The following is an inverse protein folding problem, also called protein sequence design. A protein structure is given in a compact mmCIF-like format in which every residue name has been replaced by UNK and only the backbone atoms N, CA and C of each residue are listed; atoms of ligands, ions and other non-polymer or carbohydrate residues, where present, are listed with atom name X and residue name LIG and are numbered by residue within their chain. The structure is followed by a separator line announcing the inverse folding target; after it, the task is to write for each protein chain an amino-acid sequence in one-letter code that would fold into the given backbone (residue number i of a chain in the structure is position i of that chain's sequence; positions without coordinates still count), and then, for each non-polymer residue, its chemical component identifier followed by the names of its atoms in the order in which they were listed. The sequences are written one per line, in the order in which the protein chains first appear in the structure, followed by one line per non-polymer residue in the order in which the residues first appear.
data_IF_192686307276
#
_entry.id   IF_192686307276
#
_cell.length_a   1.000
_cell.length_b   1.000
_cell.length_c   1.000
_cell.angle_alpha   90.00
_cell.angle_beta   90.00
_cell.angle_gamma   90.00
#
_symmetry.space_group_name_H-M   'P 1'
#
loop_
_entity.id
_entity.type
_entity.pdbx_description
1 polymer ?
#
# COMPACT_ATOMS: atom_id res chain seq x y z
N UNK A 1 16.35 30.30 2.47
CA UNK A 1 15.32 29.54 2.97
C UNK A 1 14.44 30.07 3.62
N UNK A 2 12.97 30.40 2.91
CA UNK A 2 11.56 30.93 3.68
C UNK A 2 10.73 29.96 3.98
N UNK A 3 9.36 30.21 4.59
CA UNK A 3 8.82 29.13 4.75
C UNK A 3 7.95 29.30 3.27
N UNK A 4 7.01 28.11 2.95
CA UNK A 4 6.65 27.89 1.92
C UNK A 4 5.45 28.91 1.25
N UNK A 5 4.58 29.87 2.60
CA UNK A 5 3.73 30.51 2.81
C UNK A 5 4.12 31.48 3.83
N UNK A 6 4.46 32.65 3.48
CA UNK A 6 4.38 33.71 5.08
C UNK A 6 3.60 34.55 4.43
N UNK A 7 1.99 34.74 5.08
CA UNK A 7 1.39 36.18 4.73
C UNK A 7 -0.01 35.49 5.27
N UNK A 8 -0.44 37.27 5.57
CA UNK A 8 -1.90 37.79 5.83
C UNK A 8 -2.99 36.66 4.58
N UNK A 9 -3.85 35.94 5.24
CA UNK A 9 -5.36 35.96 4.71
C UNK A 9 -5.14 34.37 4.02
N UNK A 10 -4.01 33.68 4.09
CA UNK A 10 -3.84 31.95 3.65
C UNK A 10 -4.23 31.34 5.34
N UNK A 11 -3.79 31.87 6.21
CA UNK A 11 -4.40 31.01 7.25
C UNK A 11 -5.77 31.11 8.12
N UNK A 12 -6.43 30.18 8.52
CA UNK A 12 -7.86 30.74 9.07
C UNK A 12 -8.15 31.24 10.50
N UNK A 13 -9.08 31.96 10.08
CA UNK A 13 -10.07 33.03 10.98
C UNK A 13 -9.98 33.04 12.29
N UNK A 14 -10.55 31.28 12.47
CA UNK A 14 -11.02 30.87 13.97
C UNK A 14 -9.17 31.12 14.44
N UNK A 15 -8.53 31.20 14.06
CA UNK A 15 -6.83 31.26 14.94
C UNK A 15 -6.51 32.71 15.00
N UNK A 16 -7.12 33.71 14.48
CA UNK A 16 -7.11 35.22 14.60
C UNK A 16 -6.25 35.62 13.25
N UNK A 17 -6.44 34.28 12.18
CA UNK A 17 -5.18 34.61 11.40
C UNK A 17 -3.97 34.78 11.18
N UNK A 18 -3.00 35.00 10.84
CA UNK A 18 -1.75 35.30 10.77
C UNK A 18 -1.16 36.08 12.11
N UNK A 19 -0.73 35.15 12.88
CA UNK A 19 0.27 35.49 14.13
C UNK A 19 1.52 35.36 13.74
N UNK A 20 2.36 36.09 14.18
CA UNK A 20 3.99 36.23 14.20
C UNK A 20 4.37 35.62 15.12
N UNK A 21 4.22 35.61 15.92
CA UNK A 21 4.99 34.82 17.58
C UNK A 21 4.68 33.54 17.19
N UNK A 22 3.59 33.00 16.29
CA UNK A 22 3.35 31.64 16.18
C UNK A 22 3.79 31.65 14.50
N UNK A 23 4.51 31.94 13.89
CA UNK A 23 5.43 31.78 12.31
C UNK A 23 5.86 30.44 12.23
N UNK A 24 7.17 30.28 13.34
CA UNK A 24 7.54 28.78 13.16
C UNK A 24 6.67 28.05 13.16
N UNK A 25 5.60 27.60 14.45
CA UNK A 25 4.60 27.07 14.37
C UNK A 25 3.72 26.45 12.80
N UNK A 26 3.30 27.20 12.17
CA UNK A 26 2.90 27.51 11.26
C UNK A 26 3.39 26.93 9.62
N UNK A 27 4.77 27.38 9.80
CA UNK A 27 5.96 26.80 8.75
C UNK A 27 6.24 25.07 8.95
N UNK A 28 6.23 25.08 10.70
CA UNK A 28 6.31 23.35 10.52
C UNK A 28 5.21 22.58 10.40
N UNK A 29 4.09 23.32 10.62
CA UNK A 29 2.90 22.15 10.14
C UNK A 29 2.64 22.36 8.79
N UNK A 30 3.34 23.06 7.89
CA UNK A 30 3.02 22.58 5.98
C UNK A 30 4.35 22.21 5.77
N UNK A 31 5.50 22.62 6.36
CA UNK A 31 6.47 20.83 6.42
C UNK A 31 6.65 19.69 6.56
N UNK A 32 5.57 19.47 7.61
CA UNK A 32 5.12 18.22 7.87
C UNK A 32 4.25 17.55 7.19
N UNK A 33 2.93 18.58 6.39
CA UNK A 33 2.33 18.05 5.83
C UNK A 33 2.35 17.92 4.32
N UNK A 34 3.40 18.56 4.14
CA UNK A 34 3.83 18.57 2.75
C UNK A 34 4.17 17.14 1.70
N UNK A 35 3.22 17.30 1.04
CA UNK A 35 2.53 16.09 0.21
C UNK A 35 4.23 15.62 -0.56
N UNK A 36 4.54 16.53 -1.34
CA UNK A 36 5.96 16.63 -2.28
C UNK A 36 7.35 16.36 -1.43
N UNK A 37 7.68 15.65 -0.03
CA UNK A 37 8.29 15.35 1.30
C UNK A 37 8.18 13.83 1.06
N UNK A 38 10.17 13.27 0.37
CA UNK A 38 9.94 12.41 0.64
C UNK A 38 11.06 11.29 1.64
N UNK A 39 11.32 12.49 2.45
CA UNK A 39 12.65 12.36 3.27
C UNK A 39 12.26 11.65 4.52
N UNK A 40 11.72 10.11 4.76
CA UNK A 40 11.35 9.39 6.14
C UNK A 40 12.48 10.40 7.45
N UNK A 41 13.56 10.49 7.17
CA UNK A 41 14.49 10.75 8.74
C UNK A 41 13.82 12.32 9.05
N UNK A 42 14.03 12.94 7.86
CA UNK A 42 13.45 14.51 7.70
C UNK A 42 12.08 14.81 8.77
N UNK A 43 11.34 13.74 8.02
CA UNK A 43 9.67 13.57 8.44
C UNK A 43 9.80 13.00 9.85
N UNK A 44 10.45 12.59 10.78
CA UNK A 44 11.08 12.39 12.01
C UNK A 44 11.41 12.81 13.14
N UNK A 45 12.72 14.11 12.47
CA UNK A 45 13.39 15.05 12.88
C UNK A 45 12.36 15.98 12.88
N UNK A 46 10.99 16.12 12.14
CA UNK A 46 9.98 17.47 11.86
C UNK A 46 9.27 16.58 13.34
N UNK A 47 8.99 15.57 13.50
CA UNK A 47 7.99 14.66 14.41
C UNK A 47 8.36 15.30 15.87
N UNK A 48 10.35 15.14 15.94
CA UNK A 48 10.02 15.20 17.29
C UNK A 48 10.21 16.92 17.67
N UNK A 49 10.59 17.79 16.91
CA UNK A 49 10.43 19.47 16.80
C UNK A 49 9.36 19.42 17.34
N UNK A 50 8.18 19.02 16.01
CA UNK A 50 6.61 19.75 16.39
C UNK A 50 6.37 18.77 17.69
N UNK A 51 7.05 17.58 18.43
CA UNK A 51 6.27 17.75 19.71
C UNK A 51 7.47 18.36 20.80
N UNK A 52 8.50 18.78 20.94
CA UNK A 52 9.05 20.00 21.68
C UNK A 52 8.65 20.97 21.57
N UNK A 53 8.11 22.13 20.44
CA UNK A 53 6.86 23.07 20.00
C UNK A 53 5.90 22.57 20.85
N UNK A 54 5.14 21.35 21.04
CA UNK A 54 4.09 21.42 21.77
C UNK A 54 2.72 21.39 20.72
N UNK A 55 2.97 21.13 19.08
CA UNK A 55 1.94 21.50 18.36
C UNK A 55 1.49 19.87 18.62
N UNK A 56 -0.23 20.07 18.74
CA UNK A 56 -1.10 19.08 18.16
C UNK A 56 -0.91 18.51 16.95
N UNK A 57 -0.71 17.28 16.70
CA UNK A 57 -0.53 16.31 16.04
C UNK A 57 -1.96 15.52 15.69
N UNK A 58 -2.59 15.52 14.45
CA UNK A 58 -3.74 14.92 14.24
C UNK A 58 -3.48 13.56 13.30
N UNK A 59 -3.78 12.83 12.52
CA UNK A 59 -4.10 11.43 12.37
C UNK A 59 -2.97 11.82 10.88
N UNK A 60 -3.55 13.20 9.90
CA UNK A 60 -2.93 13.10 8.39
C UNK A 60 -1.68 13.59 8.49
N UNK A 61 -1.01 14.11 9.96
CA UNK A 61 0.29 14.18 10.56
C UNK A 61 1.21 12.67 10.78
N UNK A 62 0.32 12.09 11.38
CA UNK A 62 1.04 10.72 11.06
C UNK A 62 1.18 9.69 10.01
N UNK A 63 0.17 10.32 9.18
CA UNK A 63 -0.32 9.33 7.78
C UNK A 63 1.02 9.89 7.04
N UNK A 64 1.17 11.36 6.86
CA UNK A 64 2.32 11.91 5.69
C UNK A 64 3.57 11.13 6.36
N UNK A 65 4.16 11.40 7.61
CA UNK A 65 5.57 10.71 8.32
C UNK A 65 5.21 9.28 7.67
N UNK A 66 4.43 8.43 7.88
CA UNK A 66 4.35 7.15 7.28
C UNK A 66 4.16 7.06 6.24
N UNK A 67 3.81 7.73 5.34
CA UNK A 67 3.82 7.65 3.94
C UNK A 67 5.06 7.69 3.28
N UNK A 68 6.47 8.69 4.15
CA UNK A 68 7.55 8.41 3.56
C UNK A 68 8.16 7.85 3.98
N UNK A 69 8.19 6.71 4.73
CA UNK A 69 8.83 5.28 5.25
C UNK A 69 8.27 4.35 4.39
N UNK A 70 7.57 3.98 3.44
CA UNK A 70 7.19 3.10 2.69
C UNK A 70 8.90 2.65 1.79
N UNK A 71 8.62 4.03 1.16
CA UNK A 71 9.72 3.52 -0.02
C UNK A 71 11.11 3.04 0.55
N UNK A 72 11.41 3.65 1.45
CA UNK A 72 13.17 3.09 2.15
C UNK A 72 12.63 1.53 2.52
N UNK A 73 11.78 1.32 2.80
CA UNK A 73 11.63 0.48 3.59
C UNK A 73 11.31 0.51 5.38
N UNK A 74 11.42 1.79 5.94
CA UNK A 74 12.09 2.39 7.23
C UNK A 74 10.85 1.66 8.09
N UNK A 75 10.83 0.16 8.08
CA UNK A 75 9.48 -0.57 9.07
C UNK A 75 9.44 -0.12 10.60
N UNK A 76 10.90 0.01 11.07
CA UNK A 76 11.08 0.10 12.39
C UNK A 76 10.62 1.66 12.89
N UNK A 77 10.73 2.29 12.23
CA UNK A 77 10.18 3.55 12.47
C UNK A 77 8.65 3.77 12.08
N UNK A 78 8.07 3.26 11.37
CA UNK A 78 6.43 3.41 10.42
C UNK A 78 5.86 2.43 12.14
N UNK A 79 6.50 1.25 12.92
CA UNK A 79 6.01 0.70 13.70
C UNK A 79 6.09 1.53 15.16
N UNK A 80 7.48 2.17 15.47
CA UNK A 80 7.65 3.69 16.27
C UNK A 80 6.00 4.39 16.13
N UNK A 81 5.77 4.77 15.09
CA UNK A 81 4.70 5.90 14.68
C UNK A 81 3.67 5.43 15.28
N UNK A 82 3.37 4.15 14.55
CA UNK A 82 1.69 3.56 15.30
C UNK A 82 2.07 3.55 16.51
N UNK A 83 2.85 3.35 17.51
CA UNK A 83 3.44 2.87 18.93
C UNK A 83 2.94 4.05 19.23
N UNK A 84 3.59 5.46 19.02
CA UNK A 84 3.00 6.24 19.09
C UNK A 84 1.36 7.02 19.16
N UNK A 85 0.94 6.90 17.99
CA UNK A 85 -0.43 7.14 17.65
C UNK A 85 -1.33 6.40 18.74
N UNK A 86 -1.07 4.75 19.15
CA UNK A 86 -1.71 5.19 20.21
C UNK A 86 -1.38 5.65 21.89
N UNK A 87 -0.24 5.62 21.88
CA UNK A 87 0.36 6.08 23.12
C UNK A 87 -0.69 7.63 23.33
N UNK A 88 -1.04 8.49 22.24
CA UNK A 88 -1.33 9.45 21.99
C UNK A 88 -2.61 9.66 22.10
N UNK A 89 -3.32 8.38 21.83
CA UNK A 89 -4.79 7.93 21.69
C UNK A 89 -5.13 8.17 20.77
N UNK A 90 -4.83 8.54 19.55
CA UNK A 90 -4.59 8.89 18.25
C UNK A 90 -4.90 7.58 17.20
N UNK A 91 -6.17 7.38 16.69
CA UNK A 91 -6.65 6.08 16.06
C UNK A 91 -6.31 6.49 14.60
N UNK A 92 -4.82 5.42 13.92
CA UNK A 92 -4.65 5.70 12.90
C UNK A 92 -5.73 5.39 11.84
N UNK A 93 -5.55 5.40 10.49
CA UNK A 93 -6.66 5.61 9.45
C UNK A 93 -6.23 4.58 8.91
N UNK A 94 -7.17 3.80 8.11
CA UNK A 94 -6.64 2.71 6.74
C UNK A 94 -5.98 2.79 6.35
N UNK A 95 -5.23 4.13 5.97
CA UNK A 95 -4.21 4.77 4.82
C UNK A 95 -3.26 4.52 5.50
N UNK A 96 -3.02 4.82 7.25
CA UNK A 96 -1.58 4.90 7.97
C UNK A 96 -1.28 3.42 7.70
N UNK A 97 -2.26 2.69 8.17
CA UNK A 97 -1.71 1.23 8.25
C UNK A 97 -1.19 0.75 7.25
N UNK A 98 -2.13 0.71 5.88
CA UNK A 98 -1.37 0.27 4.89
C UNK A 98 -0.41 0.45 4.51
N UNK A 99 -0.08 2.14 4.82
CA UNK A 99 1.24 2.60 4.95
C UNK A 99 2.58 1.82 5.48
N UNK A 100 2.11 1.48 6.66
CA UNK A 100 2.63 0.88 7.49
C UNK A 100 3.36 -0.65 7.36
N UNK A 101 2.30 -1.31 6.92
CA UNK A 101 2.29 -2.00 5.85
C UNK A 101 3.08 -2.60 5.25
N UNK A 102 3.14 -1.47 3.77
CA UNK A 102 4.06 -1.40 2.98
C UNK A 102 5.41 -1.36 3.32
N UNK A 103 5.69 -0.54 3.98
CA UNK A 103 7.26 -0.12 4.68
C UNK A 103 7.46 -1.52 5.70
N UNK A 104 6.81 -2.19 6.15
CA UNK A 104 7.12 -3.63 6.49
C UNK A 104 7.65 -4.78 5.37
N UNK A 105 6.58 -4.91 4.25
CA UNK A 105 7.03 -5.15 3.16
C UNK A 105 7.95 -4.97 2.21
N UNK A 106 8.33 -4.28 2.12
CA UNK A 106 9.81 -3.22 1.21
C UNK A 106 10.73 -3.14 1.93
N UNK A 107 10.75 -3.62 3.47
CA UNK A 107 11.98 -3.90 5.00
C UNK A 107 11.96 -5.15 4.56
N UNK A 108 11.12 -6.04 3.80
CA UNK A 108 11.17 -7.69 4.08
C UNK A 108 11.14 -8.36 5.51
N UNK A 109 9.61 -7.46 6.45
CA UNK A 109 9.83 -8.00 7.60
C UNK A 109 8.35 -8.30 7.48
N UNK A 110 7.92 -9.49 7.14
CA UNK A 110 6.71 -10.19 6.84
C UNK A 110 5.76 -10.24 7.97
N UNK A 111 6.98 -11.25 9.39
CA UNK A 111 6.36 -11.48 10.72
C UNK A 111 5.48 -9.88 11.60
N UNK A 112 6.21 -8.89 11.26
CA UNK A 112 5.43 -7.60 11.35
C UNK A 112 3.85 -7.44 10.94
N UNK A 113 3.68 -7.79 9.36
CA UNK A 113 2.41 -7.55 8.88
C UNK A 113 1.82 -8.48 9.14
N UNK A 114 2.07 -9.76 9.45
CA UNK A 114 0.89 -10.53 9.94
C UNK A 114 0.39 -9.55 11.23
N UNK A 115 1.49 -10.06 12.15
CA UNK A 115 1.12 -9.03 13.33
C UNK A 115 0.16 -7.66 13.32
N UNK A 116 0.30 -7.23 12.22
CA UNK A 116 -0.12 -5.40 12.41
C UNK A 116 -1.24 -5.96 11.80
N UNK A 117 -1.19 -6.38 10.48
CA UNK A 117 -2.73 -7.11 9.96
C UNK A 117 -3.68 -7.44 11.28
N UNK A 118 -3.07 -8.24 11.74
CA UNK A 118 -4.21 -9.16 12.76
C UNK A 118 -4.59 -8.74 13.54
N UNK A 119 -3.74 -7.82 14.07
CA UNK A 119 -4.59 -6.79 15.20
C UNK A 119 -5.47 -5.20 14.44
N UNK A 120 -5.00 -4.95 13.35
CA UNK A 120 -6.51 -3.68 13.18
C UNK A 120 -7.37 -4.82 12.21
N UNK A 121 -7.31 -6.10 11.87
CA UNK A 121 -8.62 -6.79 11.35
C UNK A 121 -9.86 -7.08 12.36
N UNK A 122 -9.45 -6.98 13.45
CA UNK A 122 -10.26 -7.07 14.50
C UNK A 122 -10.96 -5.80 15.06
N UNK A 123 -10.90 -4.85 15.06
CA UNK A 123 -10.71 -3.08 15.13
C UNK A 123 -11.53 -2.22 13.72
N UNK A 124 -10.87 -2.66 12.36
CA UNK A 124 -11.03 -1.97 11.43
C UNK A 124 -11.39 -2.81 10.20
N UNK A 125 -12.27 -2.29 9.06
CA UNK A 125 -12.42 -2.74 7.89
C UNK A 125 -11.03 -2.35 7.41
N UNK A 126 -10.66 -3.04 6.46
CA UNK A 126 -8.76 -3.43 5.71
C UNK A 126 -9.58 -3.29 4.59
N UNK A 127 -8.66 -2.53 3.58
CA UNK A 127 -8.95 -1.70 1.77
C UNK A 127 -8.11 -3.06 1.53
N UNK A 128 -8.42 -2.68 -0.14
CA UNK A 128 -7.73 -3.71 -0.58
C UNK A 128 -6.19 -3.68 -1.06
N UNK A 129 -5.72 -2.06 -0.32
CA UNK A 129 -3.92 -2.11 -0.27
C UNK A 129 -3.65 -2.89 0.86
N UNK A 130 -4.28 -3.11 2.07
CA UNK A 130 -3.92 -3.84 3.36
C UNK A 130 -4.20 -5.47 2.74
N UNK A 131 -4.88 -5.75 2.11
CA UNK A 131 -4.82 -7.15 2.16
C UNK A 131 -3.94 -7.31 1.04
N UNK A 132 -3.25 -6.78 -0.24
CA UNK A 132 -2.31 -6.85 -1.18
C UNK A 132 -0.82 -6.59 -0.44
N UNK A 133 -0.68 -6.21 0.69
CA UNK A 133 0.19 -6.38 1.49
C UNK A 133 0.30 -7.38 2.14
N UNK A 134 -0.37 -7.99 2.55
CA UNK A 134 -0.33 -9.11 3.72
C UNK A 134 -0.55 -10.45 2.58
N UNK A 135 -0.95 -10.48 1.15
CA UNK A 135 -0.38 -11.61 0.01
C UNK A 135 0.85 -11.33 -0.33
N UNK A 136 1.35 -10.29 -0.56
CA UNK A 136 2.65 -10.00 -1.26
C UNK A 136 3.65 -10.50 0.22
N UNK A 137 3.17 -10.24 1.07
CA UNK A 137 4.67 -10.76 2.31
C UNK A 137 4.04 -12.07 2.34
N UNK A 138 2.99 -12.84 2.15
CA UNK A 138 2.91 -14.41 2.49
C UNK A 138 3.72 -14.97 1.21
N UNK A 139 3.59 -14.44 0.09
CA UNK A 139 4.00 -14.80 -1.01
C UNK A 139 5.55 -14.35 -1.55
N UNK A 140 6.33 -13.70 -0.74
CA UNK A 140 7.33 -13.15 -0.53
C UNK A 140 8.48 -14.06 0.77
N UNK A 141 7.22 -14.71 1.46
CA UNK A 141 8.48 -15.15 2.27
C UNK A 141 7.83 -16.89 2.12
N UNK A 142 7.45 -16.92 1.10
CA UNK A 142 7.59 -18.78 0.53
C UNK A 142 6.19 -19.21 1.52
N UNK A 143 5.50 -18.87 1.99
CA UNK A 143 4.01 -19.54 2.30
C UNK A 143 2.95 -18.88 1.37
N UNK A 144 2.89 -19.84 0.20
CA UNK A 144 1.67 -19.54 -0.77
C UNK A 144 0.71 -20.11 -0.48
N UNK A 145 0.54 -21.40 0.64
CA UNK A 145 -0.76 -21.46 1.16
C UNK A 145 -1.41 -20.21 1.85
N UNK A 146 -0.59 -19.87 2.97
CA UNK A 146 -0.96 -18.14 3.67
C UNK A 146 -1.67 -16.87 2.62
N UNK A 147 -0.46 -16.94 1.77
CA UNK A 147 -1.42 -16.18 0.49
C UNK A 147 -2.40 -16.48 -0.09
N UNK A 148 -2.98 -17.65 -0.24
CA UNK A 148 -3.72 -18.15 -1.31
C UNK A 148 -5.17 -18.04 -0.02
N UNK A 149 -4.80 -18.45 1.16
CA UNK A 149 -5.87 -18.67 2.29
C UNK A 149 -6.37 -16.82 2.32
N UNK A 150 -4.75 -16.16 2.29
CA UNK A 150 -5.61 -14.62 2.21
C UNK A 150 -6.44 -13.69 1.44
N UNK A 151 -6.20 -14.43 0.04
CA UNK A 151 -6.80 -14.21 -0.67
C UNK A 151 -8.34 -14.67 -0.71
N UNK A 152 -8.53 -16.07 -0.38
CA UNK A 152 -9.85 -16.41 -0.05
C UNK A 152 -10.66 -15.74 1.04
N UNK A 153 -10.01 -15.27 2.05
CA UNK A 153 -11.12 -14.01 3.14
C UNK A 153 -10.39 -12.69 2.56
N UNK A 154 -10.35 -12.21 1.64
CA UNK A 154 -10.68 -11.12 0.82
C UNK A 154 -11.65 -11.42 0.12
N UNK A 155 -12.08 -12.02 -0.70
CA UNK A 155 -13.22 -12.53 -1.37
C UNK A 155 -14.44 -12.62 -0.04
N UNK A 156 -14.27 -13.08 0.55
CA UNK A 156 -15.36 -13.56 1.85
C UNK A 156 -15.78 -12.66 2.56
N UNK A 157 -14.41 -11.38 2.55
CA UNK A 157 -14.84 -9.71 2.99
C UNK A 157 -15.54 -8.71 2.36
N UNK A 158 -15.88 -9.58 0.62
CA UNK A 158 -16.42 -8.88 -0.31
C UNK A 158 -15.48 -7.51 -0.91
N UNK A 159 -14.34 -7.47 -0.17
CA UNK A 159 -13.18 -6.66 -0.80
C UNK A 159 -12.66 -6.75 -2.25
N UNK A 160 -12.73 -6.09 -2.98
CA UNK A 160 -12.54 -5.85 -4.43
C UNK A 160 -11.00 -6.40 -4.34
N UNK A 161 -10.87 -7.02 -5.35
CA UNK A 161 -8.97 -7.30 -6.11
C UNK A 161 -8.41 -5.91 -6.78
N UNK A 162 -7.12 -5.96 -6.60
CA UNK A 162 -6.62 -5.13 -7.35
C UNK A 162 -5.77 -5.89 -8.22
N UNK A 163 -5.23 -5.20 -9.74
CA UNK A 163 -5.00 -5.99 -10.68
C UNK A 163 -3.27 -6.42 -10.01
N UNK A 164 -2.51 -6.11 -8.98
CA UNK A 164 -1.40 -6.55 -8.44
C UNK A 164 -1.78 -7.76 -7.36
N UNK A 165 -3.39 -7.75 -7.21
CA UNK A 165 -3.26 -8.81 -6.31
C UNK A 165 -4.18 -10.16 -6.60
N UNK A 166 -4.29 -10.00 -8.17
CA UNK A 166 -4.58 -11.48 -9.16
C UNK A 166 -2.67 -11.53 -9.34
N UNK A 167 -1.98 -10.84 -9.97
CA UNK A 167 -0.45 -11.22 -9.90
C UNK A 167 0.21 -12.03 -9.02
N UNK A 168 -0.29 -11.72 -7.58
CA UNK A 168 0.71 -12.54 -6.98
C UNK A 168 -0.27 -13.44 -6.03
N UNK A 169 -0.99 -13.61 -6.26
CA UNK A 169 -1.80 -15.02 -5.98
C UNK A 169 -1.63 -15.69 -6.89
N UNK A 170 -1.58 -15.61 -8.68
CA UNK A 170 -1.25 -16.14 -9.56
C UNK A 170 -0.07 -16.80 -9.00
N UNK A 171 1.08 -16.24 -9.06
CA UNK A 171 2.82 -16.85 -8.75
C UNK A 171 2.77 -17.36 -7.45
N UNK A 172 1.48 -17.10 -6.42
CA UNK A 172 1.31 -18.30 -5.09
C UNK A 172 0.34 -19.57 -5.64
N UNK A 173 -0.35 -19.31 -6.35
CA UNK A 173 -1.00 -20.93 -7.37
C UNK A 173 -0.09 -21.48 -8.01
N UNK A 174 1.12 -21.05 -8.46
CA UNK A 174 2.02 -21.72 -9.06
C UNK A 174 2.90 -22.30 -8.43
N UNK A 175 3.42 -21.78 -7.29
CA UNK A 175 4.37 -21.92 -5.91
C UNK A 175 3.76 -23.74 -5.64
N UNK A 176 2.39 -23.61 -5.27
CA UNK A 176 1.64 -24.49 -4.61
C UNK A 176 0.66 -25.59 -5.72
N UNK A 177 1.17 -25.50 -7.02
CA UNK A 177 -0.05 -26.39 -8.02
C UNK A 177 -1.21 -26.45 -7.97
N UNK A 178 -2.10 -25.28 -7.29
CA UNK A 178 -3.34 -24.98 -7.23
C UNK A 178 -4.32 -24.52 -8.20
N UNK A 179 -4.28 -25.65 -9.78
CA UNK A 179 -4.51 -24.56 -10.70
C UNK A 179 -6.54 -24.81 -10.61
N UNK A 180 -6.93 -25.23 -9.57
CA UNK A 180 -8.52 -24.80 -8.93
C UNK A 180 -8.58 -22.98 -9.09
N UNK A 181 -7.90 -22.91 -7.97
CA UNK A 181 -7.92 -21.23 -7.56
C UNK A 181 -7.57 -20.49 -9.02
N UNK A 182 -6.40 -20.68 -9.14
CA UNK A 182 -6.19 -19.75 -10.50
C UNK A 182 -6.78 -19.95 -11.85
N UNK A 183 -7.77 -20.86 -11.92
CA UNK A 183 -9.00 -20.30 -13.11
C UNK A 183 -9.94 -19.74 -12.45
N UNK A 184 -10.36 -20.08 -11.34
CA UNK A 184 -11.20 -18.86 -10.18
C UNK A 184 -10.61 -17.35 -10.67
N UNK A 185 -9.36 -17.08 -10.30
CA UNK A 185 -8.59 -15.88 -10.79
C UNK A 185 -8.74 -15.23 -11.80
N UNK A 186 -8.57 -16.36 -12.75
CA UNK A 186 -8.43 -16.12 -14.07
C UNK A 186 -9.86 -15.72 -14.73
N UNK A 187 -10.31 -16.12 -14.41
CA UNK A 187 -11.99 -15.94 -14.38
C UNK A 187 -12.23 -14.69 -14.31
N UNK A 188 -12.22 -14.13 -12.53
CA UNK A 188 -12.41 -13.09 -11.55
C UNK A 188 -11.91 -11.76 -12.90
N UNK A 189 -10.53 -11.84 -13.11
CA UNK A 189 -9.08 -10.93 -13.46
C UNK A 189 -10.21 -10.20 -15.53
N UNK A 190 -10.75 -11.31 -16.00
CA UNK A 190 -11.31 -11.51 -17.17
C UNK A 190 -12.67 -11.13 -16.94
N UNK A 191 -13.70 -11.08 -16.11
CA UNK A 191 -14.93 -10.41 -16.01
C UNK A 191 -14.87 -9.17 -15.29
N UNK A 192 -14.03 -8.84 -14.83
CA UNK A 192 -13.70 -7.23 -14.52
C UNK A 192 -12.76 -6.64 -15.69
N UNK A 193 -12.99 -7.29 -16.60
CA UNK A 193 -11.79 -6.79 -17.83
C UNK A 193 -9.98 -6.10 -17.49
N UNK A 194 -9.76 -6.52 -16.42
CA UNK A 194 -8.12 -6.28 -16.04
C UNK A 194 -6.77 -6.73 -16.79
N UNK A 195 -6.34 -5.98 -17.31
CA UNK A 195 -5.37 -6.40 -18.26
C UNK A 195 -4.33 -7.83 -17.27
N UNK A 196 -3.69 -8.69 -17.64
CA UNK A 196 -3.04 -9.74 -16.89
C UNK A 196 -1.76 -8.72 -16.57
N UNK A 197 -1.19 -8.61 -16.06
CA UNK A 197 0.87 -8.65 -16.20
C UNK A 197 1.38 -9.40 -16.21
N UNK A 198 2.36 -8.98 -16.94
CA UNK A 198 3.76 -10.08 -17.62
C UNK A 198 3.77 -11.24 -16.70
N UNK A 199 3.65 -11.14 -15.40
CA UNK A 199 3.95 -12.13 -14.22
C UNK A 199 2.85 -13.28 -14.27
N UNK A 200 1.83 -12.27 -14.47
CA UNK A 200 0.46 -13.17 -14.18
C UNK A 200 0.38 -14.27 -15.41
N UNK A 201 0.81 -13.92 -16.36
CA UNK A 201 1.11 -14.34 -17.79
C UNK A 201 2.04 -15.83 -17.86
N UNK A 202 3.05 -15.50 -17.06
CA UNK A 202 3.74 -16.67 -16.93
C UNK A 202 3.61 -17.87 -16.08
N UNK A 203 3.11 -17.09 -14.82
CA UNK A 203 2.38 -18.10 -14.01
C UNK A 203 1.23 -18.83 -14.81
N UNK A 204 0.48 -18.34 -15.36
CA UNK A 204 -0.82 -19.29 -15.89
C UNK A 204 -0.02 -20.05 -17.23
N UNK A 205 0.49 -19.43 -18.02
CA UNK A 205 1.77 -20.63 -18.93
C UNK A 205 1.93 -21.68 -17.76
N UNK A 206 3.25 -21.52 -17.03
CA UNK A 206 3.84 -22.45 -16.27
C UNK A 206 2.70 -23.70 -15.61
N UNK A 207 1.59 -23.19 -14.57
CA UNK A 207 0.57 -23.72 -14.48
C UNK A 207 -0.14 -24.59 -15.45
N UNK A 208 -0.26 -24.06 -16.66
CA UNK A 208 -1.09 -24.11 -17.87
C UNK A 208 0.15 -25.41 -18.49
N UNK A 209 1.38 -25.49 -18.58
CA UNK A 209 1.68 -26.61 -18.91
C UNK A 209 2.25 -27.78 -18.08
N UNK A 210 1.65 -27.83 -16.74
CA UNK A 210 1.42 -28.72 -16.02
C UNK A 210 -0.54 -29.51 -15.70
N UNK A 211 -1.04 -28.62 -15.95
CA UNK A 211 -2.42 -28.73 -16.38
C UNK A 211 -3.14 -28.84 -17.45
N UNK A 212 -3.59 -29.30 -18.50
CA UNK A 212 -4.19 -29.36 -19.62
C UNK A 212 -5.48 -28.49 -19.38
N UNK A 213 -6.22 -28.95 -18.45
CA UNK A 213 -7.56 -27.79 -18.07
C UNK A 213 -7.15 -26.39 -18.11
N UNK A 214 -6.78 -25.90 -17.71
CA UNK A 214 -5.78 -24.73 -17.32
C UNK A 214 -5.46 -23.99 -18.60
N UNK A 215 -4.57 -25.14 -19.38
CA UNK A 215 -4.09 -23.95 -20.81
C UNK A 215 -5.27 -24.03 -21.70
N UNK A 216 -6.49 -24.96 -21.58
CA UNK A 216 -7.34 -25.49 -22.91
C UNK A 216 -8.13 -23.73 -22.38
N UNK A 217 -8.27 -23.26 -21.11
CA UNK A 217 -9.14 -22.61 -20.14
C UNK A 217 -8.43 -21.04 -21.13
N UNK A 218 -6.82 -20.59 -20.28
CA UNK A 218 -6.19 -19.75 -20.78
C UNK A 218 -5.69 -19.13 -22.08
N UNK A 219 -5.55 -20.11 -22.74
CA UNK A 219 -4.86 -19.47 -24.08
C UNK A 219 -6.26 -18.83 -25.41
N UNK A 220 -7.45 -19.34 -25.06
CA UNK A 220 -7.90 -17.88 -26.12
C UNK A 220 -7.72 -16.71 -24.69
N UNK A 221 -7.79 -16.49 -23.58
CA UNK A 221 -7.68 -15.33 -23.23
C UNK A 221 -6.33 -14.81 -23.33
N UNK A 222 -5.13 -15.35 -22.82
CA UNK A 222 -4.15 -14.69 -23.42
C UNK A 222 -3.83 -13.89 -25.00
N UNK A 223 -4.38 -14.96 -26.18
CA UNK A 223 -4.22 -14.48 -27.90
C UNK A 223 -5.13 -13.23 -27.44
N UNK A 224 -6.55 -13.07 -26.84
CA UNK A 224 -7.03 -11.94 -26.39
C UNK A 224 -6.09 -10.66 -26.05
N UNK A 225 -5.43 -10.80 -25.24
CA UNK A 225 -4.60 -9.70 -24.29
C UNK A 225 -3.24 -9.10 -25.71
N UNK A 226 -2.78 -10.52 -26.18
CA UNK A 226 -1.93 -9.65 -27.09
C UNK A 226 -2.46 -8.92 -28.25
N UNK A 227 -3.59 -9.17 -28.56
CA UNK A 227 -4.00 -8.12 -29.55
C UNK A 227 -4.72 -6.79 -28.60
N UNK A 228 -4.79 -6.62 -27.16
CA UNK A 228 -4.54 -5.47 -26.99
C UNK A 228 -3.37 -4.73 -26.59
N UNK A 229 -2.25 -5.22 -26.26
CA UNK A 229 -0.91 -4.84 -26.05
C UNK A 229 0.13 -4.46 -27.68
N UNK A 230 -0.56 -4.53 -29.10
CA UNK A 230 -0.08 -3.98 -29.75
C UNK A 230 -0.56 -2.37 -29.89
N UNK A 231 -1.50 -1.97 -29.00
CA UNK A 231 -2.30 -0.80 -29.04
C UNK A 231 -1.81 0.30 -28.11
N UNK A 232 -1.03 0.52 -26.39
CA UNK A 232 -0.51 0.88 -25.78
C UNK A 232 0.88 1.01 -25.72
N UNK A 233 0.84 2.32 -25.69
CA UNK A 233 2.28 2.62 -25.42
C UNK A 233 3.00 2.16 -23.99
N UNK A 234 3.98 1.85 -23.84
CA UNK A 234 5.13 1.27 -22.72
C UNK A 234 5.26 1.88 -21.31
N UNK A 235 4.03 1.70 -20.60
CA UNK A 235 4.09 2.14 -19.24
C UNK A 235 5.19 1.93 -18.47
N UNK A 236 6.08 2.58 -18.32
CA UNK A 236 7.37 2.38 -17.03
C UNK A 236 7.46 1.75 -16.22
N UNK A 237 7.82 -0.03 -15.61
CA UNK A 237 7.40 -0.32 -14.42
C UNK A 237 8.14 -0.26 -13.44
N UNK A 238 8.86 0.99 -13.12
CA UNK A 238 9.58 1.54 -12.07
C UNK A 238 9.03 2.03 -11.12
N UNK A 239 7.80 2.59 -10.87
CA UNK A 239 7.13 3.75 -10.39
C UNK A 239 5.47 3.41 -9.83
N UNK A 240 5.68 3.59 -8.55
CA UNK A 240 4.51 3.79 -8.01
C UNK A 240 3.33 2.88 -7.36
N UNK A 241 4.05 2.18 -6.06
CA UNK A 241 3.31 1.46 -5.48
C UNK A 241 1.65 2.50 -4.93
N UNK A 242 1.79 3.78 -5.50
CA UNK A 242 1.24 4.49 -4.88
C UNK A 242 1.11 5.71 -6.62
N UNK A 243 0.01 5.64 -7.17
CA UNK A 243 -0.43 7.15 -7.77
C UNK A 243 -0.25 8.44 -7.16
N UNK A 244 0.28 9.08 -8.17
CA UNK A 244 0.72 10.42 -7.72
C UNK A 244 -0.04 11.01 -7.14
N UNK A 245 -1.50 10.71 -7.18
CA UNK A 245 -2.89 11.34 -6.15
C UNK A 245 -3.41 10.92 -5.27
N UNK A 246 -2.24 10.65 -4.00
CA UNK A 246 -2.40 10.48 -2.70
C UNK A 246 -1.60 10.85 -1.56
#
# INVERSE_FOLDING_TARGET
MHPPTSGQGLFPRYGGGWMHQFGHVYALQQELLDPSANNWFRAVELWHTARQEGVAMNVSHFTSILRQCVHPGAWAQSLQVLKQMKRENVRPDVVGVGCALAACVEGKHYDEVENIFATFHKTMLLDSVCHLALIRARQESGNAKGAIAAGRQQQADQVPFLPYTYTHLLEACNAEDDAAYAMELVHNMHSEQWAPSQCAMLAIEDLGRRHERLAAFSRPLLSASDKAHSALPSLDASKRLFPPEW
#
